data_IF_955338981075
#
_entry.id   IF_955338981075
#
_cell.length_a   1.000
_cell.length_b   1.000
_cell.length_c   1.000
_cell.angle_alpha   90.00
_cell.angle_beta   90.00
_cell.angle_gamma   90.00
#
_symmetry.space_group_name_H-M   'P 1'
#
loop_
_entity.id
_entity.type
_entity.pdbx_description
1 polymer ?
#
# COMPACT_ATOMS: atom_id res chain seq x y z
N UNK A 1 22.00 5.82 -22.47
CA UNK A 1 20.83 5.67 -23.03
C UNK A 1 20.16 4.46 -23.53
N UNK A 2 20.58 3.51 -23.48
CA UNK A 2 20.12 1.80 -23.33
C UNK A 2 19.59 1.63 -22.31
N UNK A 3 20.00 1.63 -21.17
CA UNK A 3 19.55 1.16 -19.49
C UNK A 3 18.36 1.36 -19.39
N UNK A 4 17.91 3.15 -19.45
CA UNK A 4 16.58 3.00 -19.19
C UNK A 4 15.00 2.36 -19.82
N UNK A 5 15.44 2.30 -21.39
CA UNK A 5 14.75 1.77 -22.19
C UNK A 5 14.64 0.32 -21.83
N UNK A 6 15.72 -0.63 -21.44
CA UNK A 6 15.59 -1.70 -21.10
C UNK A 6 15.09 -1.68 -19.67
N UNK A 7 14.95 -0.99 -18.32
CA UNK A 7 14.32 -1.38 -17.43
C UNK A 7 12.88 -0.55 -17.46
N UNK A 8 12.47 -0.23 -18.35
CA UNK A 8 10.96 0.42 -18.78
C UNK A 8 10.31 -0.82 -19.48
N UNK A 9 11.16 -1.82 -20.16
CA UNK A 9 10.59 -2.89 -20.85
C UNK A 9 10.65 -4.06 -20.05
N UNK A 10 11.30 -4.25 -19.26
CA UNK A 10 11.26 -5.16 -18.12
C UNK A 10 10.40 -4.91 -17.29
N UNK A 11 10.32 -3.60 -16.52
CA UNK A 11 9.17 -3.56 -15.54
C UNK A 11 7.63 -3.53 -16.65
N UNK A 12 7.55 -3.54 -17.29
CA UNK A 12 6.59 -3.45 -18.38
C UNK A 12 6.04 -5.43 -18.53
N UNK A 13 7.15 -6.17 -18.82
CA UNK A 13 6.98 -7.53 -18.64
C UNK A 13 6.38 -8.01 -17.43
N UNK A 14 7.14 -7.91 -16.32
CA UNK A 14 6.68 -8.50 -14.80
C UNK A 14 5.54 -7.72 -14.72
N UNK A 15 4.84 -6.34 -14.94
CA UNK A 15 3.16 -6.32 -14.89
C UNK A 15 2.72 -7.34 -15.80
N UNK A 16 2.79 -8.12 -16.81
CA UNK A 16 2.49 -8.45 -17.80
C UNK A 16 2.17 -9.88 -17.40
N UNK A 17 3.30 -10.33 -16.41
CA UNK A 17 3.10 -11.61 -16.39
C UNK A 17 2.53 -12.28 -14.96
N UNK A 18 2.42 -10.65 -14.03
CA UNK A 18 1.08 -10.85 -12.75
C UNK A 18 0.43 -10.96 -13.07
N UNK A 19 -0.57 -9.91 -14.07
CA UNK A 19 -1.78 -10.46 -14.45
C UNK A 19 -1.97 -12.07 -15.22
N UNK A 20 -1.18 -11.90 -15.28
CA UNK A 20 -1.41 -13.71 -16.35
C UNK A 20 -1.53 -14.61 -15.04
N UNK A 21 -0.38 -14.43 -14.37
CA UNK A 21 -0.70 -15.08 -13.02
C UNK A 21 -1.57 -15.36 -12.41
N UNK A 22 -2.05 -14.18 -11.73
CA UNK A 22 -3.43 -13.59 -11.44
C UNK A 22 -4.51 -14.56 -12.28
N UNK A 23 -4.84 -14.18 -13.52
CA UNK A 23 -5.62 -14.79 -14.46
C UNK A 23 -5.88 -16.30 -13.96
N UNK A 24 -4.10 -17.23 -14.04
CA UNK A 24 -4.40 -18.59 -14.14
C UNK A 24 -5.14 -18.97 -12.73
N UNK A 25 -4.48 -17.95 -11.29
CA UNK A 25 -5.17 -18.48 -10.50
C UNK A 25 -6.71 -18.45 -10.34
N UNK A 26 -6.93 -17.13 -11.08
CA UNK A 26 -8.99 -17.16 -10.78
C UNK A 26 -9.30 -18.12 -11.83
N UNK A 27 -8.65 -18.72 -12.78
CA UNK A 27 -8.99 -19.98 -13.69
C UNK A 27 -9.33 -21.33 -12.71
N UNK A 28 -8.19 -21.34 -11.99
CA UNK A 28 -7.95 -22.84 -11.25
C UNK A 28 -9.04 -22.84 -10.45
N UNK A 29 -9.20 -21.62 -9.29
CA UNK A 29 -9.91 -21.32 -8.40
C UNK A 29 -11.63 -21.60 -8.97
N UNK A 30 -11.88 -21.11 -9.92
CA UNK A 30 -13.21 -20.92 -10.54
C UNK A 30 -13.45 -22.43 -11.40
N UNK A 31 -12.73 -23.82 -11.41
CA UNK A 31 -13.07 -25.03 -11.87
C UNK A 31 -13.21 -25.68 -10.83
N UNK A 32 -13.02 -25.40 -9.61
CA UNK A 32 -13.73 -26.21 -8.31
C UNK A 32 -13.30 -27.47 -8.32
N UNK A 33 -12.41 -28.33 -9.23
CA UNK A 33 -11.77 -29.53 -9.08
C UNK A 33 -11.05 -29.66 -7.67
N UNK A 34 -10.02 -28.62 -7.12
CA UNK A 34 -8.92 -28.92 -5.69
C UNK A 34 -9.26 -27.52 -5.08
N UNK A 35 -9.01 -27.69 -3.92
CA UNK A 35 -8.61 -26.26 -3.32
C UNK A 35 -7.92 -25.68 -3.36
N UNK A 36 -7.93 -24.90 -3.67
CA UNK A 36 -6.86 -23.38 -3.81
C UNK A 36 -6.31 -22.60 -2.24
N UNK A 37 -5.19 -22.70 -2.30
CA UNK A 37 -4.44 -21.42 -1.09
C UNK A 37 -3.48 -21.04 -2.16
N UNK A 38 -3.41 -19.65 -2.25
CA UNK A 38 -3.32 -18.16 -2.50
C UNK A 38 -2.48 -17.47 -1.79
N UNK A 39 -1.70 -16.63 -1.83
CA UNK A 39 -0.65 -15.85 -1.69
C UNK A 39 -0.20 -14.75 -2.69
N UNK A 40 -0.86 -13.15 -2.26
CA UNK A 40 -0.55 -12.23 -3.01
C UNK A 40 -0.20 -11.28 -2.28
N UNK A 41 1.12 -11.09 -2.57
CA UNK A 41 1.88 -10.17 -2.13
C UNK A 41 1.82 -8.74 -3.12
N UNK A 42 1.27 -7.71 -2.46
CA UNK A 42 0.85 -6.08 -3.20
C UNK A 42 0.45 -6.29 -5.05
N UNK A 43 -0.53 -6.09 -5.20
CA UNK A 43 -1.13 -6.77 -6.28
C UNK A 43 -1.17 -5.48 -7.11
N UNK A 44 -0.66 -5.70 -8.75
CA UNK A 44 -0.59 -4.71 -9.70
C UNK A 44 0.21 -3.79 -9.30
N UNK A 45 1.45 -3.61 -8.94
CA UNK A 45 2.31 -2.31 -8.23
C UNK A 45 2.69 -1.48 -9.68
N UNK A 46 2.28 -2.55 -10.92
CA UNK A 46 2.89 -1.38 -11.99
C UNK A 46 2.32 -0.29 -12.66
N UNK A 47 0.88 -0.30 -11.95
CA UNK A 47 -0.18 0.50 -12.76
C UNK A 47 -0.44 2.08 -11.49
N UNK A 48 -1.27 2.60 -11.77
CA UNK A 48 -1.75 4.13 -10.69
C UNK A 48 -1.96 3.76 -9.60
N UNK A 49 -2.11 4.20 -8.57
CA UNK A 49 -2.81 3.76 -7.43
C UNK A 49 -4.38 3.29 -7.53
N UNK A 50 -5.26 3.96 -8.22
CA UNK A 50 -6.93 4.66 -8.37
C UNK A 50 -7.12 3.01 -9.23
N UNK A 51 -6.57 2.46 -10.02
CA UNK A 51 -6.91 1.45 -11.21
C UNK A 51 -6.41 0.17 -10.43
N UNK A 52 -5.00 0.63 -9.30
CA UNK A 52 -4.82 -0.60 -8.71
C UNK A 52 -5.31 -1.16 -7.97
N UNK A 53 -6.03 -0.24 -7.15
CA UNK A 53 -6.73 -0.30 -5.64
C UNK A 53 -8.41 -1.19 -6.55
N UNK A 54 -8.80 -0.89 -7.41
CA UNK A 54 -10.02 -0.90 -8.05
C UNK A 54 -9.78 -2.15 -8.45
N UNK A 55 -9.01 -2.86 -9.60
CA UNK A 55 -8.96 -3.97 -10.03
C UNK A 55 -8.30 -5.31 -8.99
N UNK A 56 -7.74 -5.00 -8.04
CA UNK A 56 -6.74 -5.80 -7.05
C UNK A 56 -8.28 -6.02 -6.08
N UNK A 57 -8.95 -5.29 -5.76
CA UNK A 57 -10.27 -5.33 -4.71
C UNK A 57 -10.70 -6.14 -5.84
N UNK A 58 -11.24 -6.08 -7.24
CA UNK A 58 -12.04 -7.16 -7.35
C UNK A 58 -11.53 -8.73 -7.68
N UNK A 59 -10.68 -8.68 -7.99
CA UNK A 59 -10.00 -10.17 -8.46
C UNK A 59 -9.68 -10.43 -6.69
N UNK A 60 -9.66 -9.85 -5.66
CA UNK A 60 -9.39 -10.65 -4.25
C UNK A 60 -10.97 -11.06 -3.89
N UNK A 61 -11.70 -10.19 -4.47
CA UNK A 61 -13.58 -10.45 -4.21
C UNK A 61 -14.12 -11.76 -4.74
N UNK A 62 -13.11 -11.75 -6.26
CA UNK A 62 -13.54 -12.99 -7.03
C UNK A 62 -12.82 -14.13 -6.32
N UNK A 63 -11.60 -14.19 -6.08
CA UNK A 63 -11.51 -15.23 -5.40
C UNK A 63 -11.64 -15.91 -3.90
N UNK A 64 -12.06 -15.10 -3.59
CA UNK A 64 -13.30 -15.01 -1.86
C UNK A 64 -13.84 -15.61 -2.51
N UNK A 65 -15.10 -15.30 -3.63
CA UNK A 65 -16.68 -15.91 -3.69
C UNK A 65 -16.08 -17.52 -4.39
N UNK A 66 -14.90 -17.92 -4.90
CA UNK A 66 -14.60 -19.12 -5.68
C UNK A 66 -14.25 -20.03 -4.27
N UNK A 67 -14.18 -19.64 -3.28
CA UNK A 67 -13.82 -21.00 -2.16
C UNK A 67 -12.16 -20.68 -2.04
N UNK A 68 -11.14 -20.07 -2.04
CA UNK A 68 -10.02 -19.79 -2.31
C UNK A 68 -9.49 -18.97 -1.00
N UNK A 69 -9.06 -19.92 -0.45
CA UNK A 69 -7.95 -19.77 1.10
C UNK A 69 -7.12 -18.57 0.63
N UNK A 70 -7.41 -17.42 0.67
CA UNK A 70 -6.53 -16.36 0.30
C UNK A 70 -5.98 -15.38 1.43
N UNK A 71 -4.58 -15.29 0.71
CA UNK A 71 -3.67 -14.24 2.30
C UNK A 71 -3.41 -13.03 0.83
N UNK A 72 -3.64 -11.93 0.89
CA UNK A 72 -3.22 -10.74 0.70
C UNK A 72 -2.77 -9.94 1.76
N UNK A 73 -0.75 -9.32 1.31
CA UNK A 73 -0.51 -8.46 2.00
C UNK A 73 -0.45 -7.01 0.76
N UNK A 74 -0.67 -5.67 1.82
CA UNK A 74 -0.70 -4.65 0.88
C UNK A 74 -0.78 -3.40 1.47
N UNK A 75 -0.26 -2.25 1.04
CA UNK A 75 0.06 -1.14 1.65
C UNK A 75 -1.23 -0.30 1.25
N UNK A 76 -2.15 -0.40 0.88
CA UNK A 76 -3.07 0.42 0.53
C UNK A 76 -4.18 0.11 1.51
N UNK A 77 -4.26 0.80 2.29
CA UNK A 77 -5.50 0.94 3.42
C UNK A 77 -6.92 0.84 2.95
N UNK A 78 -7.01 1.27 1.71
CA UNK A 78 -8.54 1.63 1.23
C UNK A 78 -8.76 0.09 1.23
N UNK A 79 -7.92 -0.68 0.62
CA UNK A 79 -8.53 -2.24 0.31
C UNK A 79 -9.22 -2.97 1.66
N UNK A 80 -8.31 -2.74 2.67
CA UNK A 80 -8.73 -3.02 3.80
C UNK A 80 -10.14 -2.67 4.22
N UNK A 81 -10.52 -1.58 4.11
CA UNK A 81 -12.17 -1.40 4.09
C UNK A 81 -13.03 -1.80 2.91
N UNK A 82 -12.43 -1.79 1.66
CA UNK A 82 -13.18 -2.07 0.27
C UNK A 82 -13.73 -4.06 0.34
N UNK A 83 -12.44 -5.10 1.29
CA UNK A 83 -12.31 -6.11 1.28
C UNK A 83 -13.08 -6.93 2.64
N UNK A 84 -13.70 -6.07 3.83
CA UNK A 84 -14.12 -6.44 5.48
C UNK A 84 -15.25 -7.28 5.12
N UNK A 85 -15.86 -7.75 4.24
CA UNK A 85 -16.83 -8.63 4.03
C UNK A 85 -16.43 -9.99 3.67
N UNK A 86 -15.43 -9.64 2.88
CA UNK A 86 -14.64 -11.27 2.16
C UNK A 86 -13.62 -11.73 3.19
N UNK A 87 -12.74 -10.21 3.92
CA UNK A 87 -11.61 -10.56 4.35
C UNK A 87 -11.59 -10.06 5.85
N UNK A 88 -10.62 -11.46 6.87
CA UNK A 88 -10.49 -10.74 7.70
C UNK A 88 -9.32 -9.77 7.94
N UNK A 89 -9.17 -8.73 8.60
CA UNK A 89 -8.14 -7.63 8.28
C UNK A 89 -7.13 -7.93 9.62
N UNK A 90 -5.67 -8.20 9.21
CA UNK A 90 -4.62 -8.11 9.87
C UNK A 90 -3.53 -7.58 9.96
N UNK A 91 -2.94 -6.66 10.66
CA UNK A 91 -1.25 -6.27 10.22
C UNK A 91 -0.72 -6.25 11.57
N UNK A 92 0.66 -5.61 11.18
CA UNK A 92 2.14 -5.38 11.45
C UNK A 92 2.17 -4.20 11.95
N UNK A 93 2.82 -3.80 12.88
CA UNK A 93 3.32 -2.42 13.60
C UNK A 93 4.55 -2.81 13.81
N UNK A 94 5.49 -1.16 13.97
CA UNK A 94 6.13 -0.91 14.51
C UNK A 94 6.04 -0.35 15.89
N UNK A 95 6.53 -0.46 16.50
CA UNK A 95 6.99 0.16 18.27
C UNK A 95 8.40 1.17 18.15
N UNK A 96 7.83 2.57 18.66
CA UNK A 96 8.74 3.78 19.07
C UNK A 96 9.22 3.21 20.27
N UNK A 97 10.47 2.87 20.50
CA UNK A 97 11.04 2.40 21.96
C UNK A 97 12.22 3.38 22.36
N UNK A 98 12.60 4.51 23.60
CA UNK A 98 14.15 4.70 23.08
C UNK A 98 14.67 5.44 22.38
N UNK A 99 13.65 5.78 21.89
CA UNK A 99 14.66 6.61 20.05
C UNK A 99 14.56 5.82 19.03
N UNK A 100 14.33 4.51 19.31
CA UNK A 100 14.88 3.18 18.45
C UNK A 100 13.44 2.92 17.91
N UNK A 101 13.49 2.16 16.60
CA UNK A 101 12.35 1.37 15.98
C UNK A 101 12.35 -0.11 16.18
N UNK A 102 11.38 -0.74 16.90
CA UNK A 102 11.45 -1.74 16.59
C UNK A 102 10.86 -2.72 15.91
N UNK A 103 10.67 -4.08 15.52
CA UNK A 103 9.88 -4.59 14.89
C UNK A 103 9.65 -6.16 15.56
N UNK A 104 8.39 -5.70 16.14
CA UNK A 104 7.94 -7.02 17.21
C UNK A 104 7.53 -8.65 16.07
N UNK A 105 7.46 -7.80 14.73
CA UNK A 105 6.52 -9.41 13.68
C UNK A 105 5.60 -9.98 14.44
N UNK A 106 4.72 -9.37 15.35
CA UNK A 106 3.65 -10.01 15.46
C UNK A 106 2.37 -9.26 14.81
N UNK A 107 1.63 -10.63 14.35
CA UNK A 107 0.41 -10.24 13.68
C UNK A 107 -0.90 -9.70 14.86
N UNK A 108 -1.04 -8.91 14.27
CA UNK A 108 -2.24 -8.15 15.45
C UNK A 108 -3.83 -8.10 14.51
N UNK A 109 -4.88 -8.10 15.04
CA UNK A 109 -6.16 -8.24 14.36
C UNK A 109 -7.00 -6.99 14.01
N UNK A 110 -7.12 -6.81 13.54
CA UNK A 110 -7.54 -5.44 12.55
C UNK A 110 -6.68 -4.43 11.60
N UNK A 111 -7.46 -3.61 10.80
CA UNK A 111 -6.54 -2.51 10.11
C UNK A 111 -5.30 -2.40 10.71
N UNK A 112 -4.15 -1.33 9.91
CA UNK A 112 -2.82 -0.85 10.50
C UNK A 112 -3.68 0.54 10.71
N UNK A 113 -3.23 1.52 12.08
CA UNK A 113 -4.11 2.62 12.48
C UNK A 113 -2.80 3.27 12.29
N UNK A 114 -1.54 3.09 12.40
CA UNK A 114 -0.48 3.83 12.87
C UNK A 114 0.40 4.18 11.33
N UNK A 115 0.69 5.70 11.28
CA UNK A 115 1.27 6.15 9.96
C UNK A 115 2.78 6.88 10.79
N UNK A 116 3.69 5.79 10.73
CA UNK A 116 4.52 6.55 11.25
C UNK A 116 6.19 6.75 10.52
N UNK A 117 5.33 7.03 8.71
CA UNK A 117 6.68 7.70 7.88
C UNK A 117 7.07 8.77 8.06
N UNK A 118 6.26 9.76 8.90
CA UNK A 118 6.96 11.24 9.00
C UNK A 118 7.33 11.36 10.56
N UNK A 119 7.08 10.62 11.18
CA UNK A 119 8.04 10.68 12.19
C UNK A 119 9.37 9.70 12.35
N UNK A 120 9.47 8.47 11.58
CA UNK A 120 10.52 8.40 11.43
C UNK A 120 11.62 9.39 10.00
N UNK A 121 10.78 10.02 9.52
CA UNK A 121 11.97 11.13 9.35
C UNK A 121 12.42 12.31 10.01
N UNK A 122 11.18 11.98 11.55
CA UNK A 122 11.92 13.37 12.41
C UNK A 122 13.03 12.37 13.35
N UNK A 123 13.02 11.06 13.14
CA UNK A 123 14.09 10.13 14.09
C UNK A 123 15.51 10.60 13.06
N UNK A 124 15.29 10.20 12.08
CA UNK A 124 16.61 10.12 11.34
C UNK A 124 17.38 11.61 10.89
N UNK A 125 16.55 12.42 12.10
CA UNK A 125 17.52 13.54 11.64
C UNK A 125 17.30 15.14 10.54
N UNK A 126 15.72 14.42 9.87
CA UNK A 126 15.26 15.54 8.81
C UNK A 126 14.92 16.78 9.57
N UNK A 127 14.94 18.00 8.87
CA UNK A 127 15.07 18.95 8.36
C UNK A 127 13.68 19.69 9.70
N UNK A 128 13.25 20.21 10.47
CA UNK A 128 12.21 20.45 11.24
C UNK A 128 11.28 21.37 10.23
N UNK A 129 11.07 21.56 8.99
CA UNK A 129 10.76 22.28 8.17
C UNK A 129 10.09 21.21 7.06
N UNK A 130 10.59 20.36 6.86
CA UNK A 130 10.22 19.26 6.22
C UNK A 130 9.26 18.32 6.88
N UNK A 131 9.54 18.13 8.15
CA UNK A 131 8.39 17.26 8.89
C UNK A 131 6.78 17.97 8.97
N UNK A 132 7.10 19.23 9.44
CA UNK A 132 5.88 20.47 9.62
C UNK A 132 5.13 20.22 8.31
N UNK A 133 6.36 20.89 7.11
CA UNK A 133 5.04 20.45 5.70
C UNK A 133 4.90 19.20 5.51
N UNK A 134 5.00 17.95 5.85
CA UNK A 134 4.90 16.53 5.94
C UNK A 134 3.52 16.33 6.40
N UNK A 135 4.00 16.36 7.35
CA UNK A 135 2.61 16.41 8.47
C UNK A 135 1.35 17.59 8.10
N UNK A 136 1.65 18.59 7.61
CA UNK A 136 0.25 19.41 7.39
C UNK A 136 -0.19 19.41 5.80
N UNK A 137 0.77 18.46 5.04
CA UNK A 137 0.25 17.94 3.92
C UNK A 137 -0.78 16.54 4.26
N UNK A 138 -0.48 15.64 4.86
CA UNK A 138 -1.21 14.65 5.35
C UNK A 138 -2.07 14.78 6.06
N UNK A 139 -2.34 15.63 6.96
CA UNK A 139 -3.23 16.51 7.79
C UNK A 139 -4.50 16.77 6.70
N UNK A 140 -4.29 17.95 5.70
CA UNK A 140 -4.81 18.94 4.88
C UNK A 140 -5.95 17.16 3.74
N UNK A 141 -4.96 16.41 3.47
CA UNK A 141 -5.33 15.04 2.42
C UNK A 141 -6.61 14.68 3.37
N UNK A 142 -5.93 13.78 4.71
CA UNK A 142 -6.93 13.37 5.29
C UNK A 142 -8.56 14.19 5.47
N UNK A 143 -8.65 15.42 5.88
CA UNK A 143 -9.45 16.10 5.86
C UNK A 143 -10.56 16.70 4.75
N UNK A 144 -9.64 16.40 3.90
CA UNK A 144 -10.75 16.97 2.36
C UNK A 144 -10.57 16.17 0.72
N UNK A 145 -9.21 15.24 1.37
CA UNK A 145 -9.14 14.36 0.13
C UNK A 145 -8.28 14.81 -1.26
N UNK A 146 -7.81 15.87 -0.63
CA UNK A 146 -7.04 16.72 -1.29
C UNK A 146 -5.26 17.15 -1.36
N UNK A 147 -4.48 17.59 -2.25
CA UNK A 147 -3.07 17.43 -2.15
C UNK A 147 -3.15 18.87 -1.99
N UNK A 148 -2.49 19.70 -1.02
CA UNK A 148 -2.16 21.05 -1.23
C UNK A 148 -0.83 21.57 -1.02
N UNK A 149 0.05 22.00 -1.70
CA UNK A 149 1.28 22.59 -1.69
C UNK A 149 1.02 23.76 -0.70
N UNK A 150 1.72 23.90 1.06
CA UNK A 150 1.65 25.23 1.41
C UNK A 150 2.97 25.86 1.20
N UNK A 151 2.75 26.66 0.16
CA UNK A 151 4.12 27.85 0.29
C UNK A 151 4.61 28.21 1.56
N UNK A 152 6.30 27.58 1.17
CA UNK A 152 6.73 28.31 2.33
C UNK A 152 6.17 29.70 2.40
N UNK A 153 5.86 29.94 3.84
CA UNK A 153 5.61 31.40 4.50
C UNK A 153 6.83 32.38 4.43
N UNK A 154 7.00 33.44 3.39
CA UNK A 154 7.74 34.09 3.18
C UNK A 154 8.20 34.64 4.45
N UNK A 155 9.75 34.58 4.95
CA UNK A 155 9.98 35.58 5.99
C UNK A 155 10.36 36.45 5.59
N UNK A 156 9.23 37.49 6.27
CA UNK A 156 9.17 39.34 5.93
C UNK A 156 10.11 39.54 6.82
N UNK A 157 11.16 40.05 5.83
CA UNK A 157 12.25 40.12 6.81
C UNK A 157 12.32 41.25 7.35
N UNK A 158 12.54 42.10 8.35
CA UNK A 158 11.98 43.00 9.16
C UNK A 158 13.21 43.66 9.15
N UNK A 159 12.81 44.70 8.06
CA UNK A 159 14.27 45.90 7.92
C UNK A 159 14.61 46.96 9.36
#
# INVERSE_FOLDING_TARGET
SSSAASDVYKRQSYYIVEIRSLKRILDAAGERRTPVLCFVDEVLRGTNTVERIAAATQILIRLAESGTLGFAATHDIEMTELLKEYYDNYHFEEVIRDGDILFPYQLLPGKASTRNAIRLLQMMGYEEQIIKKASGQAENFLKTGKWINTPAAISEGTT
#
